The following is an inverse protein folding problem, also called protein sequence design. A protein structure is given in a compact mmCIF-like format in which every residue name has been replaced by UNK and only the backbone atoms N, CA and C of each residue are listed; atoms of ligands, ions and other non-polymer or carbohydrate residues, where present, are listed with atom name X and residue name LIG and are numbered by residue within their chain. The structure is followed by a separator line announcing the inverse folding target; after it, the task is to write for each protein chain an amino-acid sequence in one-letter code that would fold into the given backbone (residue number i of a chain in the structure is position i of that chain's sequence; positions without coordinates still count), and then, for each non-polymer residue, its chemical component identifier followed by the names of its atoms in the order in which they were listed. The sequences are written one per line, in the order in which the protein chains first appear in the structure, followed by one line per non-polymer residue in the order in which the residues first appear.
data_IF_383056333971
#
_entry.id   IF_383056333971
#
_cell.length_a   1.000
_cell.length_b   1.000
_cell.length_c   1.000
_cell.angle_alpha   90.00
_cell.angle_beta   90.00
_cell.angle_gamma   90.00
#
_symmetry.space_group_name_H-M   'P 1'
#
loop_
_entity.id
_entity.type
_entity.pdbx_description
1 polymer ?
#
# COMPACT_ATOMS: atom_id res chain seq x y z
N UNK A 1 8.97 -15.12 12.03
CA UNK A 1 9.11 -13.27 11.93
C UNK A 1 8.73 -12.86 12.98
N UNK A 2 9.73 -11.88 14.15
CA UNK A 2 9.15 -11.61 15.85
C UNK A 2 7.68 -10.66 15.28
N UNK A 3 6.95 -10.54 16.28
CA UNK A 3 5.90 -10.33 16.41
C UNK A 3 5.89 -8.52 15.77
N UNK A 4 6.96 -7.75 16.27
CA UNK A 4 7.37 -6.63 15.92
C UNK A 4 7.28 -6.33 13.93
N UNK A 5 7.88 -7.60 13.33
CA UNK A 5 7.61 -7.27 12.28
C UNK A 5 6.62 -7.14 11.58
N UNK A 6 5.49 -8.58 11.80
CA UNK A 6 4.50 -8.62 11.48
C UNK A 6 3.53 -7.27 11.77
N UNK A 7 4.03 -6.51 13.14
CA UNK A 7 2.94 -5.70 13.30
C UNK A 7 3.00 -4.47 12.10
N UNK A 8 4.61 -4.21 12.14
CA UNK A 8 4.93 -3.52 11.57
C UNK A 8 4.54 -3.14 9.69
N UNK A 9 4.16 -4.84 8.98
CA UNK A 9 4.02 -5.01 7.80
C UNK A 9 2.68 -5.19 7.77
N UNK A 10 1.25 -5.18 8.88
CA UNK A 10 0.28 -4.59 8.98
C UNK A 10 -0.40 -2.89 9.10
N UNK A 11 0.54 -2.18 10.23
CA UNK A 11 0.42 -1.05 9.62
C UNK A 11 0.74 -0.07 8.62
N UNK A 12 1.87 -0.96 7.79
CA UNK A 12 2.10 -0.41 6.33
C UNK A 12 1.08 -0.54 5.47
N UNK A 13 0.48 -2.50 5.57
CA UNK A 13 -0.49 -2.23 4.83
C UNK A 13 -1.87 -1.49 4.99
N UNK A 14 -1.99 -1.17 6.08
CA UNK A 14 -3.37 -0.59 6.67
C UNK A 14 -3.35 0.66 6.24
N UNK A 15 -2.18 1.39 6.41
CA UNK A 15 -1.58 2.80 5.33
C UNK A 15 -1.53 3.21 4.20
N UNK A 16 -1.59 1.81 3.48
CA UNK A 16 -1.52 1.59 2.07
C UNK A 16 -3.04 1.26 2.10
N UNK A 17 -3.85 1.01 2.05
CA UNK A 17 -5.42 0.45 2.24
C UNK A 17 -5.57 2.15 2.61
N UNK A 18 -5.94 2.76 3.97
CA UNK A 18 -6.05 4.02 3.69
C UNK A 18 -5.58 5.31 2.76
N UNK A 19 -4.71 5.25 2.40
CA UNK A 19 -4.31 5.78 1.31
C UNK A 19 -5.35 5.88 0.08
N UNK A 20 -5.82 4.47 -0.13
CA UNK A 20 -6.91 4.12 -1.64
C UNK A 20 -8.57 4.65 -0.78
N UNK A 21 -8.30 4.72 0.26
CA UNK A 21 -9.73 5.13 0.34
C UNK A 21 -9.95 6.48 0.33
N UNK A 22 -8.72 7.49 0.35
CA UNK A 22 -8.82 8.60 0.90
C UNK A 22 -8.30 9.33 -0.68
N UNK A 23 -9.41 9.43 -1.69
CA UNK A 23 -8.74 9.77 -3.07
C UNK A 23 -8.08 9.82 -3.86
N UNK A 24 -7.07 8.42 -3.86
CA UNK A 24 -6.01 8.24 -4.74
C UNK A 24 -6.77 7.55 -5.96
N UNK A 25 -6.14 7.53 -7.41
CA UNK A 25 -6.34 7.20 -8.60
C UNK A 25 -5.85 5.55 -8.46
N UNK A 26 -7.06 4.66 -8.96
CA UNK A 26 -6.95 3.65 -8.94
C UNK A 26 -6.57 2.78 -10.68
N UNK A 27 -5.86 1.99 -10.87
CA UNK A 27 -5.79 0.74 -11.95
C UNK A 27 -6.17 -0.30 -11.71
N UNK A 28 -7.66 -0.78 -11.32
CA UNK A 28 -7.63 -1.95 -11.03
C UNK A 28 -9.44 -2.08 -11.10
N UNK A 29 -9.85 -3.19 -11.55
CA UNK A 29 -11.31 -3.64 -11.28
C UNK A 29 -11.63 -3.41 -10.23
N UNK A 30 -13.11 -2.77 -10.31
CA UNK A 30 -14.02 -2.53 -9.02
C UNK A 30 -14.02 -3.75 -8.28
N UNK A 31 -13.88 -5.10 -8.38
CA UNK A 31 -13.53 -6.21 -7.37
C UNK A 31 -12.11 -6.29 -6.95
N UNK A 32 -11.40 -5.41 -6.99
CA UNK A 32 -10.35 -5.55 -6.82
C UNK A 32 -9.74 -4.44 -5.67
N UNK A 33 -10.87 -3.28 -6.01
CA UNK A 33 -10.98 -1.89 -5.36
C UNK A 33 -12.13 -2.66 -3.70
N UNK A 34 -12.47 -3.61 -4.37
CA UNK A 34 -13.67 -3.63 -2.96
C UNK A 34 -12.67 -5.01 -1.89
N UNK A 35 -11.62 -5.67 -2.35
CA UNK A 35 -10.79 -6.35 -1.72
C UNK A 35 -10.41 -5.92 -1.01
N UNK A 36 -9.68 -4.56 -1.30
CA UNK A 36 -8.68 -3.75 -0.32
C UNK A 36 -9.23 -3.34 -0.02
N UNK A 37 -10.72 -2.28 0.26
CA UNK A 37 -11.44 -1.55 0.72
C UNK A 37 -11.76 -2.61 2.46
N UNK A 38 -12.36 -3.77 1.87
CA UNK A 38 -12.48 -4.77 2.68
C UNK A 38 -11.35 -4.79 3.60
N UNK A 39 -9.95 -4.86 3.41
CA UNK A 39 -9.04 -5.44 3.90
C UNK A 39 -8.91 -4.51 5.02
N UNK A 40 -9.05 -3.37 4.88
CA UNK A 40 -8.78 -2.04 5.92
C UNK A 40 -9.70 -2.28 7.08
N UNK A 41 -11.23 -3.06 7.12
CA UNK A 41 -12.22 -3.11 7.84
C UNK A 41 -11.66 -4.56 9.23
N UNK A 42 -11.08 -5.50 8.06
CA UNK A 42 -10.45 -6.94 8.83
C UNK A 42 -8.96 -6.48 9.81
N UNK A 43 -8.43 -5.48 8.89
CA UNK A 43 -6.61 -5.07 9.77
C UNK A 43 -6.64 -4.06 11.05
N UNK A 44 -8.58 -3.42 11.01
CA UNK A 44 -8.74 -2.56 11.90
C UNK A 44 -9.57 -3.50 13.16
N UNK A 45 -10.14 -4.81 12.87
CA UNK A 45 -10.56 -5.95 13.73
C UNK A 45 -9.83 -6.16 14.97
N UNK A 46 -8.27 -7.01 14.43
CA UNK A 46 -6.92 -7.34 15.23
C UNK A 46 -7.16 -8.68 15.19
N UNK A 47 -8.19 -9.27 14.52
CA UNK A 47 -8.32 -10.54 15.06
C UNK A 47 -7.46 -11.36 14.27
N UNK A 48 -6.05 -10.98 13.40
CA UNK A 48 -5.05 -11.36 12.95
C UNK A 48 -3.99 -11.76 13.80
N UNK A 49 -3.76 -11.67 14.91
CA UNK A 49 -2.84 -11.69 15.66
C UNK A 49 -3.08 -12.87 16.48
N UNK A 50 -3.93 -13.58 16.46
CA UNK A 50 -4.54 -14.80 17.37
C UNK A 50 -4.17 -17.00 16.49
N UNK A 51 -4.26 -16.44 14.85
CA UNK A 51 -4.17 -17.15 14.31
C UNK A 51 -2.95 -17.83 13.62
N UNK A 52 -1.64 -16.97 13.72
CA UNK A 52 -0.58 -17.55 13.42
C UNK A 52 0.77 -17.98 14.01
N UNK A 53 1.33 -18.80 13.93
CA UNK A 53 2.18 -19.16 14.89
C UNK A 53 3.62 -18.33 13.51
N UNK A 54 4.66 -18.13 14.59
CA UNK A 54 5.90 -17.95 14.09
C UNK A 54 6.68 -19.07 12.85
N UNK A 55 5.80 -19.93 13.22
CA UNK A 55 6.49 -20.88 11.89
C UNK A 55 5.62 -21.05 10.95
N UNK A 56 4.67 -20.28 10.72
CA UNK A 56 3.42 -20.21 9.60
C UNK A 56 4.05 -19.20 8.32
N UNK A 57 4.92 -18.17 9.16
CA UNK A 57 5.65 -16.80 8.79
C UNK A 57 7.05 -16.55 8.02
N UNK A 58 7.27 -18.20 7.83
CA UNK A 58 8.76 -18.34 7.15
C UNK A 58 9.12 -17.17 5.65
N UNK A 59 10.08 -16.58 5.76
CA UNK A 59 10.45 -15.88 4.21
C UNK A 59 10.74 -17.26 3.60
N UNK A 60 10.12 -17.84 2.41
CA UNK A 60 11.07 -18.29 1.30
C UNK A 60 12.05 -17.62 1.24
N UNK A 61 13.38 -18.41 0.93
CA UNK A 61 15.13 -17.73 0.58
C UNK A 61 14.07 -17.12 -1.42
N UNK A 62 13.21 -17.46 -2.13
CA UNK A 62 12.87 -17.42 -3.18
C UNK A 62 11.33 -17.11 -3.16
N UNK A 63 11.01 -16.06 -3.75
CA UNK A 63 9.67 -16.06 -4.45
C UNK A 63 9.20 -16.99 -5.72
N UNK A 64 9.91 -17.05 -6.67
CA UNK A 64 9.70 -17.82 -7.81
C UNK A 64 10.25 -19.28 -7.69
N UNK A 65 9.50 -20.03 -8.77
CA UNK A 65 9.84 -21.61 -8.62
C UNK A 65 10.89 -21.56 -10.05
N UNK A 66 11.94 -22.43 -9.90
CA UNK A 66 13.01 -22.93 -11.20
C UNK A 66 12.57 -24.22 -11.61
N UNK A 67 12.50 -24.13 -12.69
CA UNK A 67 12.25 -25.54 -13.62
C UNK A 67 13.26 -26.28 -13.93
N UNK A 68 13.56 -27.10 -14.12
CA UNK A 68 14.97 -28.18 -14.56
C UNK A 68 15.82 -27.25 -15.65
N UNK A 69 15.01 -26.66 -16.64
CA UNK A 69 15.88 -26.14 -18.12
C UNK A 69 16.03 -24.19 -17.37
N UNK A 70 15.92 -23.84 -16.67
CA UNK A 70 16.23 -22.58 -16.18
C UNK A 70 15.34 -21.56 -15.69
N UNK A 71 13.81 -21.69 -16.28
CA UNK A 71 12.72 -20.91 -16.30
C UNK A 71 12.57 -20.55 -14.92
N UNK A 72 12.28 -19.81 -14.51
CA UNK A 72 11.37 -18.99 -13.46
C UNK A 72 10.35 -18.67 -13.35
N UNK A 73 9.12 -19.30 -12.62
CA UNK A 73 8.15 -18.79 -12.75
C UNK A 73 7.93 -17.72 -11.48
N UNK A 74 7.28 -16.48 -11.60
CA UNK A 74 6.98 -15.70 -10.31
C UNK A 74 5.59 -15.25 -10.35
N UNK A 75 4.85 -15.58 -9.60
CA UNK A 75 3.60 -15.37 -9.05
C UNK A 75 3.19 -14.01 -8.89
N UNK A 76 2.14 -13.39 -9.95
CA UNK A 76 1.42 -12.36 -9.23
C UNK A 76 0.07 -12.07 -9.28
N UNK A 77 -0.47 -12.88 -7.88
CA UNK A 77 -1.91 -12.63 -7.92
C UNK A 77 -2.30 -11.56 -7.34
N UNK A 78 -3.59 -11.31 -6.80
CA UNK A 78 -4.35 -10.80 -6.08
C UNK A 78 -4.38 -8.86 -6.55
N UNK A 79 -4.80 -8.10 -5.79
CA UNK A 79 -4.88 -6.40 -5.75
C UNK A 79 -3.65 -6.31 -6.03
N UNK A 80 -3.10 -5.28 -6.74
CA UNK A 80 -1.72 -4.69 -6.48
C UNK A 80 -1.93 -3.17 -5.72
N UNK A 81 -0.81 -3.11 -4.70
CA UNK A 81 -0.29 -1.75 -3.93
C UNK A 81 0.38 -1.56 -3.73
N UNK A 82 0.67 -0.27 -3.22
CA UNK A 82 1.67 0.23 -2.87
C UNK A 82 2.65 0.27 -1.80
N UNK A 83 2.73 -1.15 -1.41
CA UNK A 83 3.65 -1.46 -0.02
C UNK A 83 4.29 -2.39 -0.55
N UNK A 84 5.53 -2.85 0.97
CA UNK A 84 6.34 -3.71 0.99
C UNK A 84 6.17 -4.89 2.24
N UNK A 85 5.92 -5.40 1.37
CA UNK A 85 5.32 -6.67 2.17
C UNK A 85 5.62 -8.34 2.28
N UNK A 86 5.72 -9.05 3.45
CA UNK A 86 6.29 -10.31 3.28
C UNK A 86 5.18 -11.42 2.56
N UNK A 87 5.94 -12.31 1.35
CA UNK A 87 4.93 -13.03 1.01
C UNK A 87 4.05 -13.94 1.41
N UNK A 88 4.03 -14.35 2.69
CA UNK A 88 2.93 -14.77 3.47
C UNK A 88 1.68 -14.10 3.40
N UNK A 89 1.87 -12.51 3.63
CA UNK A 89 1.32 -11.54 4.15
C UNK A 89 0.31 -11.46 2.68
N UNK A 90 0.94 -11.66 1.45
CA UNK A 90 0.69 -11.23 0.18
C UNK A 90 -0.64 -11.88 0.27
N UNK A 91 0.03 -13.57 0.48
CA UNK A 91 -1.20 -14.67 0.34
C UNK A 91 -2.19 -14.73 0.87
N UNK A 92 -2.14 -14.07 2.28
CA UNK A 92 -3.60 -14.12 2.92
C UNK A 92 -4.28 -13.41 2.53
N UNK A 93 -4.03 -12.50 2.38
CA UNK A 93 -5.07 -11.21 1.80
C UNK A 93 -5.53 -10.68 0.96
N UNK A 94 -4.36 -11.42 -0.08
CA UNK A 94 -5.15 -11.51 -2.02
C UNK A 94 -4.47 -10.28 -2.09
N UNK A 95 -2.95 -9.94 -1.77
CA UNK A 95 -2.66 -8.96 -2.43
C UNK A 95 -0.87 -9.00 -2.93
N UNK A 96 -0.80 -7.81 -3.39
CA UNK A 96 0.81 -8.29 -3.86
C UNK A 96 1.13 -6.53 -3.87
N UNK A 97 2.19 -6.55 -3.33
CA UNK A 97 2.92 -5.33 -3.08
C UNK A 97 3.90 -4.99 -4.16
N UNK A 98 3.81 -3.35 -4.42
CA UNK A 98 4.87 -3.29 -5.81
C UNK A 98 6.22 -3.34 -5.16
N UNK A 99 6.97 -2.86 -4.12
CA UNK A 99 7.99 -3.12 -3.63
C UNK A 99 8.40 -4.49 -3.29
N UNK A 100 7.67 -5.21 -3.42
CA UNK A 100 8.03 -6.81 -3.31
C UNK A 100 8.15 -7.59 -4.85
N UNK A 101 7.43 -7.12 -5.38
CA UNK A 101 7.77 -7.41 -6.72
C UNK A 101 8.85 -6.62 -7.73
N UNK A 102 9.28 -5.68 -7.16
CA UNK A 102 10.46 -4.75 -7.60
C UNK A 102 12.09 -5.30 -6.95
N UNK A 103 11.51 -6.47 -5.67
CA UNK A 103 12.84 -6.78 -5.37
C UNK A 103 12.76 -8.26 -5.68
N UNK A 104 11.55 -8.99 -6.18
CA UNK A 104 11.66 -10.00 -6.76
C UNK A 104 12.11 -9.84 -8.26
N UNK A 105 11.96 -8.82 -9.18
CA UNK A 105 12.70 -8.68 -10.20
C UNK A 105 13.99 -8.21 -10.07
N UNK A 106 14.84 -8.01 -9.38
CA UNK A 106 15.78 -7.56 -8.81
C UNK A 106 16.55 -9.35 -8.66
N UNK A 107 16.04 -9.85 -7.67
CA UNK A 107 16.55 -11.21 -7.23
C UNK A 107 16.55 -12.27 -8.63
N UNK A 108 15.65 -11.87 -9.22
CA UNK A 108 15.53 -12.82 -10.86
C UNK A 108 16.53 -12.58 -12.11
N UNK A 109 16.94 -11.12 -12.05
CA UNK A 109 17.84 -10.28 -12.64
C UNK A 109 19.47 -10.99 -12.04
N UNK A 110 19.47 -10.90 -11.04
CA UNK A 110 21.24 -11.49 -10.12
C UNK A 110 21.07 -13.27 -10.33
N UNK A 111 20.40 -13.82 -10.10
CA UNK A 111 20.21 -15.68 -10.10
C UNK A 111 20.82 -15.64 -11.06
N UNK A 112 21.96 -16.46 -11.20
CA UNK A 112 22.46 -17.55 -12.44
C UNK A 112 21.72 -18.72 -12.95
N UNK A 113 20.75 -19.11 -11.93
CA UNK A 113 20.04 -20.37 -11.93
C UNK A 113 19.21 -20.06 -13.38
N UNK A 114 18.69 -18.65 -12.83
CA UNK A 114 17.52 -18.29 -14.07
C UNK A 114 18.26 -18.10 -15.17
N UNK A 115 17.30 -18.34 -16.39
CA UNK A 115 17.91 -18.64 -17.71
C UNK A 115 16.39 -17.10 -18.59
N UNK A 116 15.45 -17.74 -18.29
CA UNK A 116 14.36 -16.99 -18.47
C UNK A 116 13.31 -16.67 -17.39
N UNK A 117 12.05 -15.89 -17.49
CA UNK A 117 11.04 -15.43 -16.69
C UNK A 117 9.96 -15.65 -17.37
N UNK A 118 8.82 -15.98 -16.41
CA UNK A 118 7.23 -15.98 -16.78
C UNK A 118 6.69 -15.71 -15.23
N UNK A 119 6.33 -14.68 -15.76
CA UNK A 119 5.12 -13.72 -14.61
C UNK A 119 3.46 -14.28 -15.09
N UNK A 120 3.84 -15.64 -13.84
CA UNK A 120 1.84 -16.03 -13.80
C UNK A 120 1.14 -14.95 -13.23
N UNK A 121 0.29 -14.38 -14.03
CA UNK A 121 -0.43 -13.00 -13.81
C UNK A 121 -1.79 -13.33 -13.68
N UNK A 122 -2.55 -12.90 -12.09
CA UNK A 122 -3.92 -13.55 -12.27
C UNK A 122 -4.48 -12.15 -11.17
N UNK A 123 -4.50 -11.13 -11.53
CA UNK A 123 -4.89 -9.65 -10.93
C UNK A 123 -5.89 -8.84 -11.90
N UNK A 124 -6.82 -8.27 -11.45
CA UNK A 124 -7.59 -7.04 -11.17
C UNK A 124 -7.14 -5.85 -11.60
N UNK A 125 -5.87 -5.85 -11.64
CA UNK A 125 -5.07 -4.41 -11.15
C UNK A 125 -4.78 -4.04 -9.43
N UNK A 126 -4.40 -2.54 -9.84
CA UNK A 126 -4.64 -2.15 -8.55
C UNK A 126 -3.82 -0.82 -8.42
N UNK A 127 -3.52 0.10 -7.28
CA UNK A 127 -3.24 1.58 -7.19
C UNK A 127 -2.31 1.49 -8.33
N UNK A 128 -2.33 3.03 -8.49
CA UNK A 128 -1.55 3.74 -9.35
C UNK A 128 -0.10 4.22 -8.75
N UNK A 129 0.30 4.38 -7.42
CA UNK A 129 1.25 4.55 -6.85
C UNK A 129 2.45 3.34 -6.56
N UNK A 130 3.38 3.73 -6.89
CA UNK A 130 4.07 2.88 -7.08
C UNK A 130 4.73 1.96 -8.88
N UNK A 131 3.56 1.94 -9.39
CA UNK A 131 3.83 1.44 -11.15
C UNK A 131 4.58 1.44 -12.01
N UNK A 132 5.40 2.83 -11.64
CA UNK A 132 6.13 3.38 -12.66
C UNK A 132 7.71 2.67 -12.26
N UNK A 133 7.89 2.32 -11.11
CA UNK A 133 8.94 1.98 -10.37
C UNK A 133 9.08 0.43 -10.61
N UNK A 134 7.72 -0.03 -10.54
CA UNK A 134 7.67 -1.84 -10.99
C UNK A 134 8.10 -1.95 -12.47
N UNK A 135 7.40 -1.56 -13.19
CA UNK A 135 7.61 -1.20 -14.79
C UNK A 135 9.08 -1.21 -14.88
N UNK A 136 9.86 -0.04 -14.34
CA UNK A 136 11.14 -0.12 -14.47
C UNK A 136 11.92 -0.89 -14.50
N UNK A 137 11.95 -1.38 -13.22
CA UNK A 137 12.53 -2.94 -12.24
C UNK A 137 12.33 -3.88 -13.47
N UNK A 138 10.92 -3.92 -13.91
CA UNK A 138 10.57 -5.14 -14.74
C UNK A 138 11.84 -4.90 -16.31
N UNK A 139 11.81 -3.93 -17.01
CA UNK A 139 12.52 -3.48 -17.74
C UNK A 139 13.98 -3.71 -17.36
N UNK A 140 14.43 -3.55 -16.17
CA UNK A 140 16.00 -4.16 -15.13
C UNK A 140 16.31 -5.12 -15.66
N UNK A 141 14.69 -5.83 -15.43
CA UNK A 141 15.02 -7.54 -15.52
C UNK A 141 15.01 -8.09 -17.04
N UNK A 142 14.35 -7.22 -18.20
CA UNK A 142 14.55 -7.44 -19.51
C UNK A 142 15.81 -7.24 -19.79
N UNK A 143 16.43 -6.00 -19.94
CA UNK A 143 17.61 -5.96 -20.13
C UNK A 143 18.81 -7.40 -19.88
N UNK A 144 18.83 -8.60 -19.38
CA UNK A 144 19.34 -9.11 -18.65
C UNK A 144 18.79 -10.53 -18.64
N UNK A 145 17.70 -10.90 -18.66
CA UNK A 145 16.86 -12.09 -19.01
C UNK A 145 15.73 -11.83 -20.26
N UNK A 146 15.12 -13.18 -20.81
CA UNK A 146 14.16 -12.88 -21.67
C UNK A 146 12.97 -13.31 -20.37
N UNK A 147 11.95 -12.23 -20.71
CA UNK A 147 10.67 -12.57 -19.64
C UNK A 147 9.13 -12.53 -20.60
N UNK A 148 8.61 -13.17 -20.22
CA UNK A 148 7.08 -13.13 -21.11
C UNK A 148 6.11 -13.09 -19.94
N UNK A 149 4.83 -12.87 -20.17
CA UNK A 149 3.52 -13.15 -19.09
C UNK A 149 2.96 -14.17 -19.58
N UNK A 150 2.54 -15.25 -19.02
CA UNK A 150 1.27 -15.98 -18.96
C UNK A 150 0.23 -15.42 -17.59
N UNK A 151 -1.38 -15.51 -18.22
CA UNK A 151 -2.56 -14.97 -17.59
C UNK A 151 -3.43 -16.28 -17.71
N UNK A 152 -3.76 -16.96 -16.54
CA UNK A 152 -5.13 -18.22 -17.07
C UNK A 152 -6.10 -17.49 -16.63
N UNK A 153 -6.21 -16.32 -16.18
CA UNK A 153 -8.00 -15.71 -15.34
C UNK A 153 -8.34 -15.05 -15.70
N UNK A 154 -7.13 -13.42 -14.97
CA UNK A 154 -7.48 -12.44 -15.30
C UNK A 154 -6.11 -11.69 -15.28
N UNK A 155 -5.87 -10.64 -16.05
CA UNK A 155 -4.68 -9.65 -16.37
C UNK A 155 -5.33 -8.29 -16.90
N UNK A 156 -5.65 -7.72 -15.34
CA UNK A 156 -6.56 -6.15 -16.28
C UNK A 156 -5.71 -4.95 -15.74
N UNK A 157 -5.66 -3.90 -16.07
CA UNK A 157 -5.19 -2.38 -15.61
C UNK A 157 -4.35 -2.57 -15.08
N UNK A 158 -3.77 -2.21 -14.04
CA UNK A 158 -2.48 -2.00 -13.83
C UNK A 158 -1.38 -3.65 -13.81
N UNK A 159 -1.92 -4.87 -13.58
CA UNK A 159 -1.62 -5.54 -14.05
C UNK A 159 -1.37 -6.28 -15.58
N UNK A 160 -2.66 -5.59 -16.44
CA UNK A 160 -1.83 -5.71 -17.68
C UNK A 160 -0.92 -4.34 -18.80
N UNK A 161 -0.99 -4.00 -17.53
CA UNK A 161 0.16 -2.32 -17.64
C UNK A 161 1.66 -3.53 -17.42
N UNK A 162 1.92 -4.20 -16.35
CA UNK A 162 3.04 -4.80 -15.80
C UNK A 162 2.95 -6.08 -17.00
N UNK A 163 1.86 -6.46 -16.94
CA UNK A 163 1.92 -8.03 -18.16
C UNK A 163 2.42 -7.69 -19.57
N UNK A 164 1.78 -6.50 -20.08
CA UNK A 164 2.42 -6.16 -20.98
C UNK A 164 3.49 -5.48 -21.44
N UNK A 165 4.39 -5.28 -20.57
CA UNK A 165 5.60 -4.91 -20.59
C UNK A 165 7.00 -5.76 -20.31
N UNK A 166 6.73 -7.14 -21.22
CA UNK A 166 7.57 -8.58 -21.59
C UNK A 166 7.68 -8.08 -22.96
N UNK A 167 8.37 -9.67 -23.13
CA UNK A 167 8.96 -9.86 -24.66
C UNK A 167 7.66 -10.07 -24.63
N UNK A 168 6.93 -11.46 -24.74
CA UNK A 168 5.88 -12.19 -24.89
C UNK A 168 4.24 -12.40 -24.18
N UNK A 169 3.72 -12.14 -24.86
CA UNK A 169 2.00 -12.04 -24.32
C UNK A 169 1.01 -13.54 -24.23
N UNK A 170 0.78 -14.35 -23.12
CA UNK A 170 0.00 -15.33 -23.35
C UNK A 170 -0.63 -15.62 -22.29
N UNK A 171 -1.86 -16.04 -22.97
CA UNK A 171 -3.27 -16.59 -22.49
C UNK A 171 -4.01 -17.30 -22.44
N UNK A 172 -4.55 -18.16 -21.30
CA UNK A 172 -5.91 -19.37 -21.65
C UNK A 172 -7.19 -18.46 -22.49
N UNK A 173 -7.28 -19.34 -23.03
CA UNK A 173 -8.89 -19.05 -23.97
C UNK A 173 -9.68 -18.12 -23.06
N UNK A 174 -9.74 -18.44 -21.69
CA UNK A 174 -10.84 -18.21 -20.84
C UNK A 174 -10.32 -16.94 -20.04
N UNK A 175 -9.21 -16.10 -20.33
CA UNK A 175 -8.79 -15.14 -19.66
C UNK A 175 -9.19 -13.93 -20.38
N UNK A 176 -9.37 -12.56 -19.14
CA UNK A 176 -9.88 -11.79 -19.37
C UNK A 176 -8.76 -10.28 -19.01
N UNK A 177 -8.68 -9.93 -20.55
CA UNK A 177 -7.24 -8.89 -20.43
C UNK A 177 -7.59 -7.45 -20.89
N UNK A 178 -6.80 -6.86 -20.57
CA UNK A 178 -7.18 -4.92 -20.58
C UNK A 178 -7.38 -4.19 -19.86
N UNK A 179 -9.06 -3.78 -19.35
CA UNK A 179 -9.45 -2.77 -18.84
C UNK A 179 -8.04 -1.91 -18.68
N UNK A 180 -7.77 -0.77 -19.97
CA UNK A 180 -6.84 -0.01 -19.97
C UNK A 180 -7.81 1.45 -19.89
N UNK A 181 -7.29 1.83 -18.41
CA UNK A 181 -8.07 3.00 -17.76
C UNK A 181 -7.92 3.21 -16.59
N UNK A 182 -7.99 3.95 -16.09
CA UNK A 182 -7.83 4.73 -14.67
C UNK A 182 -9.46 5.15 -14.21
N UNK A 183 -9.65 5.29 -12.72
CA UNK A 183 -10.76 5.78 -12.09
C UNK A 183 -10.23 6.34 -10.32
N UNK A 184 -11.18 6.92 -9.85
CA UNK A 184 -11.14 7.39 -8.86
C UNK A 184 -12.68 7.69 -8.23
N UNK A 185 -12.49 6.96 -7.06
CA UNK A 185 -13.80 7.34 -6.11
C UNK A 185 -13.96 8.54 -5.05
N UNK A 186 -14.77 9.19 -5.44
CA UNK A 186 -15.11 10.10 -4.43
C UNK A 186 -16.01 10.01 -3.27
N UNK A 187 -16.18 9.71 -2.12
CA UNK A 187 -16.72 9.48 -0.95
C UNK A 187 -17.06 10.78 0.14
N UNK A 188 -18.37 11.52 -0.38
CA UNK A 188 -18.74 12.76 0.34
C UNK A 188 -19.12 11.81 1.59
N UNK A 189 -19.00 12.42 2.60
CA UNK A 189 -19.61 12.42 4.19
C UNK A 189 -20.34 13.84 4.54
N UNK A 190 -20.33 14.56 4.10
CA UNK A 190 -20.86 16.36 4.73
C UNK A 190 -22.35 16.06 4.95
N UNK A 191 -23.13 15.26 4.77
CA UNK A 191 -24.62 15.34 5.06
C UNK A 191 -24.25 14.35 6.19
N UNK A 192 -23.94 13.03 6.41
CA UNK A 192 -23.76 12.20 7.55
C UNK A 192 -23.47 13.34 8.92
N UNK A 193 -21.89 13.96 8.45
CA UNK A 193 -21.77 14.38 9.66
C UNK A 193 -22.84 15.62 10.20
N UNK A 194 -23.45 16.24 9.31
CA UNK A 194 -24.41 16.84 9.45
C UNK A 194 -25.76 16.71 10.24
N UNK A 195 -26.44 15.31 9.81
CA UNK A 195 -26.96 14.50 10.45
C UNK A 195 -26.71 14.02 12.32
N UNK A 196 -25.20 14.11 12.34
CA UNK A 196 -24.60 13.82 13.90
C UNK A 196 -24.40 15.03 14.60
N UNK A 197 -25.04 16.21 14.23
CA UNK A 197 -24.49 17.43 14.41
C UNK A 197 -23.10 18.00 14.26
N UNK A 198 -22.06 17.19 13.40
CA UNK A 198 -21.27 17.71 13.46
C UNK A 198 -20.62 18.45 11.91
N UNK A 199 -20.04 19.76 12.38
CA UNK A 199 -20.00 20.68 11.29
C UNK A 199 -18.54 20.87 10.85
N UNK A 200 -17.75 20.20 10.38
CA UNK A 200 -16.14 20.72 9.61
C UNK A 200 -16.41 21.71 8.74
N UNK A 201 -15.43 22.46 9.29
CA UNK A 201 -14.65 23.94 8.92
C UNK A 201 -13.37 23.46 8.49
N UNK A 202 -13.04 23.80 6.97
CA UNK A 202 -11.75 23.59 6.20
C UNK A 202 -11.12 24.95 6.64
N UNK A 203 -9.92 24.94 6.85
CA UNK A 203 -9.10 26.55 6.73
C UNK A 203 -8.23 25.67 5.83
N UNK A 204 -7.38 26.82 4.46
CA UNK A 204 -7.06 26.14 3.05
C UNK A 204 -6.15 27.54 3.27
N UNK A 205 -4.68 27.37 2.84
CA UNK A 205 -3.55 28.33 2.80
C UNK A 205 -3.88 28.85 1.36
N UNK A 206 -4.39 28.12 0.63
CA UNK A 206 -4.82 28.21 -0.95
C UNK A 206 -6.30 27.54 -1.34
N UNK A 207 -6.80 28.33 -2.35
CA UNK A 207 -8.07 27.53 -3.02
C UNK A 207 -8.31 25.85 -3.77
N UNK A 208 -6.91 25.71 -4.04
CA UNK A 208 -7.18 24.09 -4.73
C UNK A 208 -5.93 23.42 -3.69
N UNK A 209 -6.19 23.91 -2.11
CA UNK A 209 -5.64 23.17 -0.95
C UNK A 209 -6.71 22.12 -0.54
N UNK A 210 -6.69 20.80 -0.41
CA UNK A 210 -7.58 19.62 -0.20
C UNK A 210 -8.81 20.12 -0.98
N UNK A 211 -9.00 20.45 -2.66
CA UNK A 211 -10.02 19.89 -3.40
C UNK A 211 -10.94 18.46 -3.34
N UNK A 212 -11.89 18.38 -2.93
CA UNK A 212 -12.35 16.57 -3.34
C UNK A 212 -12.07 15.93 -1.89
N UNK A 213 -11.86 16.61 -0.67
CA UNK A 213 -12.24 16.17 0.59
C UNK A 213 -13.60 15.82 1.19
N UNK A 214 -13.57 14.50 1.66
CA UNK A 214 -14.80 14.09 2.27
C UNK A 214 -15.10 14.80 3.06
N UNK A 215 -15.37 15.73 3.38
CA UNK A 215 -16.30 16.52 4.71
C UNK A 215 -16.75 17.83 3.82
N UNK A 216 -16.48 17.92 2.73
CA UNK A 216 -17.64 19.05 1.65
C UNK A 216 -17.91 18.57 0.57
N UNK A 217 -19.12 19.07 -0.06
CA UNK A 217 -19.56 18.65 -1.49
C UNK A 217 -18.45 19.14 -2.15
N UNK A 218 -18.14 17.99 -3.19
CA UNK A 218 -17.33 17.70 -4.37
C UNK A 218 -17.53 18.90 -5.15
N UNK A 219 -17.27 20.14 -5.21
CA UNK A 219 -17.28 21.29 -6.10
C UNK A 219 -16.95 20.96 -7.82
N UNK A 220 -17.64 22.07 -8.65
CA UNK A 220 -17.07 21.72 -10.20
C UNK A 220 -15.66 21.78 -10.11
N UNK A 221 -15.42 22.56 -9.84
CA UNK A 221 -13.57 23.03 -9.87
C UNK A 221 -12.78 21.34 -9.30
N UNK A 222 -13.12 21.22 -8.02
CA UNK A 222 -12.63 19.79 -7.27
C UNK A 222 -13.46 18.72 -8.40
N UNK A 223 -13.70 18.70 -9.17
CA UNK A 223 -14.30 17.58 -9.93
C UNK A 223 -13.48 17.62 -11.01
N UNK A 224 -12.99 18.88 -11.61
CA UNK A 224 -12.50 19.04 -13.19
C UNK A 224 -10.80 18.72 -12.12
N UNK A 225 -9.91 19.10 -11.17
CA UNK A 225 -9.13 18.95 -10.56
C UNK A 225 -8.30 17.27 -10.71
N UNK A 226 -9.62 16.44 -10.09
CA UNK A 226 -9.83 15.00 -9.93
C UNK A 226 -9.57 14.34 -11.01
N UNK A 227 -10.66 14.78 -12.11
CA UNK A 227 -10.67 14.22 -14.01
C UNK A 227 -9.40 14.30 -14.61
N UNK A 228 -8.60 15.80 -13.91
CA UNK A 228 -7.17 15.80 -14.63
C UNK A 228 -6.31 15.20 -14.57
N UNK A 229 -6.31 14.47 -12.98
CA UNK A 229 -5.57 13.31 -12.68
C UNK A 229 -5.95 12.28 -12.88
N UNK A 230 -6.91 11.62 -13.22
CA UNK A 230 -7.54 10.33 -13.71
C UNK A 230 -6.78 10.66 -15.28
N UNK A 231 -7.02 11.28 -16.29
CA UNK A 231 -6.68 11.74 -17.67
C UNK A 231 -5.16 11.41 -17.57
N UNK A 232 -4.49 12.27 -16.69
CA UNK A 232 -2.83 12.19 -16.59
C UNK A 232 -2.26 10.17 -16.82
N UNK A 233 -3.40 10.00 -15.81
CA UNK A 233 -3.19 8.48 -15.09
C UNK A 233 -3.22 7.11 -16.55
N UNK A 234 -4.23 7.90 -16.83
CA UNK A 234 -4.91 7.16 -18.03
C UNK A 234 -3.76 7.35 -19.50
N UNK A 235 -3.40 8.55 -20.09
CA UNK A 235 -2.45 8.81 -20.97
C UNK A 235 -1.20 8.30 -20.77
N UNK A 236 -0.64 8.36 -19.71
CA UNK A 236 0.57 7.69 -19.17
C UNK A 236 0.24 5.72 -19.57
N UNK A 237 -0.79 5.16 -19.30
CA UNK A 237 -0.92 3.88 -19.45
C UNK A 237 -0.94 3.56 -21.03
N UNK A 238 -1.97 4.73 -21.91
CA UNK A 238 -2.20 4.70 -23.14
C UNK A 238 -0.56 4.53 -23.71
N UNK A 239 0.52 5.34 -23.34
CA UNK A 239 1.48 5.70 -24.09
C UNK A 239 2.31 4.31 -23.78
N UNK A 240 2.26 3.75 -22.56
CA UNK A 240 3.53 2.88 -22.20
C UNK A 240 2.69 1.12 -22.95
N UNK A 241 1.28 0.89 -22.99
CA UNK A 241 0.81 -0.31 -24.00
C UNK A 241 1.24 0.43 -25.48
N UNK A 242 1.20 1.13 -26.19
CA UNK A 242 1.68 1.95 -27.19
C UNK A 242 2.80 1.23 -27.70
N UNK A 243 3.67 1.94 -26.57
CA UNK A 243 5.40 1.17 -26.72
C UNK A 243 5.46 -0.25 -26.86
N UNK A 244 4.79 -0.80 -25.76
CA UNK A 244 5.25 -2.37 -25.42
C UNK A 244 4.40 -3.37 -26.25
N UNK A 245 3.03 -3.00 -26.65
CA UNK A 245 2.26 -3.63 -27.76
C UNK A 245 2.52 -2.93 -29.38
N UNK A 246 3.22 -2.14 -29.34
CA UNK A 246 3.73 -1.86 -30.95
C UNK A 246 2.29 -1.36 -31.66
N UNK A 247 1.60 -0.87 -30.74
CA UNK A 247 0.02 -0.25 -31.43
C UNK A 247 -0.30 1.37 -31.05
N UNK A 248 -0.37 2.42 -32.56
CA UNK A 248 -0.70 3.65 -32.32
C UNK A 248 -1.11 3.81 -30.89
N UNK A 249 -1.10 5.42 -30.61
CA UNK A 249 -2.19 5.98 -29.52
C UNK A 249 -3.25 5.74 -29.96
N UNK A 250 -3.60 5.93 -31.29
CA UNK A 250 -4.55 6.77 -31.67
C UNK A 250 -5.54 5.71 -32.23
N UNK A 251 -4.78 3.86 -32.66
CA UNK A 251 -5.63 2.98 -32.44
C UNK A 251 -6.18 2.36 -31.46
N UNK A 252 -5.90 2.57 -30.02
CA UNK A 252 -5.92 1.97 -28.48
C UNK A 252 -6.88 3.52 -28.08
N UNK A 253 -7.18 4.54 -28.39
CA UNK A 253 -8.04 5.49 -28.17
C UNK A 253 -9.45 4.81 -28.85
N UNK A 254 -9.50 4.17 -30.29
CA UNK A 254 -10.25 4.14 -31.08
C UNK A 254 -11.31 2.72 -30.75
N UNK A 255 -11.35 2.96 -29.33
CA UNK A 255 -12.32 1.67 -28.34
C UNK A 255 -11.22 0.59 -27.36
N UNK A 256 -10.22 0.74 -27.38
CA UNK A 256 -9.31 -0.46 -27.18
C UNK A 256 -9.23 0.13 -25.33
N UNK A 257 -8.55 1.31 -25.30
CA UNK A 257 -8.26 2.01 -23.99
C UNK A 257 -9.46 2.46 -23.41
N UNK A 258 -10.97 2.07 -23.55
CA UNK A 258 -11.88 2.97 -22.70
C UNK A 258 -12.69 2.36 -21.55
N UNK A 259 -11.56 1.48 -21.43
CA UNK A 259 -11.65 0.54 -20.03
C UNK A 259 -12.50 -0.50 -19.82
N UNK A 260 -12.46 -0.91 -21.31
CA UNK A 260 -13.42 -2.33 -21.60
C UNK A 260 -12.11 -3.67 -21.11
N UNK A 261 -13.08 -4.56 -20.74
CA UNK A 261 -12.01 -5.74 -20.25
C UNK A 261 -12.22 -6.66 -22.25
N UNK A 262 -11.08 -7.49 -22.59
CA UNK A 262 -11.38 -8.48 -23.54
C UNK A 262 -11.04 -9.76 -23.07
N UNK A 263 -11.96 -10.88 -23.22
CA UNK A 263 -11.65 -12.19 -23.89
C UNK A 263 -10.41 -12.84 -25.19
N UNK A 264 -9.71 -13.61 -24.52
CA UNK A 264 -8.54 -14.10 -24.81
C UNK A 264 -8.39 -14.02 -26.57
N UNK A 265 -9.36 -14.35 -27.34
CA UNK A 265 -9.24 -14.15 -28.38
C UNK A 265 -9.93 -12.29 -29.15
N UNK A 266 -10.88 -11.57 -28.44
CA UNK A 266 -10.57 -10.48 -28.92
C UNK A 266 -9.58 -9.41 -28.23
N UNK A 267 -9.01 -9.95 -27.04
CA UNK A 267 -7.60 -8.95 -26.96
C UNK A 267 -6.43 -9.48 -27.48
N UNK A 268 -6.28 -10.40 -28.58
CA UNK A 268 -5.44 -11.17 -29.42
C UNK A 268 -5.88 -10.35 -30.78
N UNK A 269 -7.04 -10.65 -31.60
CA UNK A 269 -7.05 -8.97 -32.30
C UNK A 269 -7.09 -7.98 -32.46
N UNK A 270 -7.07 -7.80 -31.27
CA UNK A 270 -6.39 -6.32 -30.87
C UNK A 270 -5.39 -6.06 -30.80
N UNK A 271 -4.54 -6.96 -30.28
CA UNK A 271 -2.75 -7.16 -30.62
C UNK A 271 -2.76 -6.99 -29.03
N UNK A 272 -2.89 -7.00 -27.93
CA UNK A 272 -2.66 -6.68 -26.72
C UNK A 272 -2.54 -8.30 -26.43
N UNK A 273 -2.72 -9.32 -26.74
CA UNK A 273 -1.90 -10.28 -26.52
C UNK A 273 -1.10 -11.04 -27.54
N UNK A 274 -0.10 -11.71 -27.33
CA UNK A 274 0.45 -12.57 -28.53
C UNK A 274 -0.27 -14.21 -28.99
N UNK A 275 -0.37 -15.31 -27.63
CA UNK A 275 -0.72 -16.22 -27.67
C UNK A 275 -2.12 -16.75 -27.17
N UNK A 276 -2.97 -17.31 -27.45
CA UNK A 276 -4.33 -18.10 -26.35
C UNK A 276 -3.86 -19.60 -27.41
N UNK A 277 -3.81 -20.38 -25.40
CA UNK A 277 -3.67 -21.38 -25.57
C UNK A 277 -3.22 -21.65 -23.69
N UNK A 278 -3.24 -22.90 -23.75
CA UNK A 278 -2.42 -23.79 -21.94
C UNK A 278 -0.99 -23.25 -21.78
N UNK A 279 -1.00 -23.41 -20.58
CA UNK A 279 0.37 -22.64 -19.94
C UNK A 279 1.41 -23.62 -21.20
N UNK A 280 1.57 -24.82 -20.88
CA UNK A 280 2.81 -26.03 -21.42
C UNK A 280 2.72 -25.27 -22.93
N UNK A 281 2.02 -24.67 -23.80
CA UNK A 281 1.92 -24.65 -25.15
C UNK A 281 2.58 -22.98 -25.14
N UNK A 282 2.46 -22.34 -24.25
CA UNK A 282 2.99 -20.83 -24.08
C UNK A 282 4.62 -21.25 -23.59
N UNK A 283 4.50 -21.87 -22.73
CA UNK A 283 6.09 -21.98 -22.32
C UNK A 283 7.10 -22.84 -23.69
N UNK A 284 6.40 -23.95 -24.43
CA UNK A 284 7.09 -24.31 -25.48
C UNK A 284 7.59 -23.22 -26.09
N UNK A 285 6.58 -22.54 -26.68
CA UNK A 285 6.60 -21.01 -28.13
C UNK A 285 7.54 -19.88 -27.28
N UNK A 286 7.30 -19.99 -26.18
CA UNK A 286 8.38 -18.60 -25.59
C UNK A 286 9.93 -19.17 -25.45
N UNK A 287 9.97 -20.57 -24.81
CA UNK A 287 11.57 -21.55 -24.74
C UNK A 287 12.15 -21.39 -26.76
N UNK A 288 10.81 -21.63 -27.65
CA UNK A 288 11.44 -21.62 -28.90
C UNK A 288 11.88 -20.66 -29.39
N UNK A 289 11.26 -19.20 -28.68
CA UNK A 289 11.42 -18.18 -29.67
C UNK A 289 13.04 -17.50 -28.83
N UNK A 290 13.45 -17.92 -27.54
CA UNK A 290 14.33 -17.54 -26.84
C UNK A 290 15.68 -18.39 -27.19
N UNK A 291 15.91 -19.60 -28.00
CA UNK A 291 16.29 -19.95 -28.58
C UNK A 291 17.04 -19.66 -30.02
N UNK A 292 15.88 -19.19 -30.45
CA UNK A 292 16.71 -18.47 -31.85
C UNK A 292 16.82 -16.75 -31.75
N UNK A 293 16.82 -16.07 -30.42
CA UNK A 293 17.50 -14.86 -30.41
C UNK A 293 18.83 -15.26 -30.03
N UNK A 294 19.02 -16.09 -29.53
CA UNK A 294 20.43 -15.98 -28.71
C UNK A 294 21.19 -17.22 -30.02
N UNK A 295 20.43 -17.80 -30.73
CA UNK A 295 21.27 -18.54 -31.90
C UNK A 295 21.31 -17.38 -33.52
N UNK A 296 20.67 -16.22 -33.30
CA UNK A 296 21.26 -15.37 -34.22
C UNK A 296 22.09 -14.25 -33.17
N UNK A 297 22.60 -13.95 -31.96
CA UNK A 297 23.12 -13.42 -31.17
C UNK A 297 24.61 -14.24 -31.48
N UNK A 298 24.70 -15.90 -31.43
CA UNK A 298 25.53 -16.18 -31.46
C UNK A 298 26.89 -16.01 -32.93
N UNK A 299 25.67 -15.94 -33.98
CA UNK A 299 26.67 -15.91 -35.54
C UNK A 299 26.41 -14.65 -36.55
N UNK A 300 26.98 -13.60 -35.70
CA UNK A 300 27.81 -12.78 -36.74
C UNK A 300 28.18 -13.46 -38.31
N UNK A 301 27.77 -14.02 -38.81
CA UNK A 301 29.00 -13.88 -40.28
C UNK A 301 29.10 -12.52 -40.01
N UNK A 302 30.45 -12.40 -40.74
CA UNK A 302 31.47 -11.60 -40.52
C UNK A 302 30.95 -11.20 -42.69
N UNK A 303 30.54 -11.06 -43.05
CA UNK A 303 29.70 -11.21 -44.69
C UNK A 303 29.16 -9.42 -45.08
N UNK A 304 29.90 -8.74 -44.97
CA UNK A 304 30.20 -7.36 -45.31
C UNK A 304 29.47 -7.23 -46.88
N UNK A 305 28.28 -6.78 -47.02
CA UNK A 305 27.87 -6.28 -47.79
C UNK A 305 27.18 -5.22 -47.19
N UNK A 306 27.81 -3.76 -47.72
CA UNK A 306 27.79 -2.48 -47.35
C UNK A 306 26.89 -2.00 -48.35
N UNK A 307 25.89 -1.76 -48.19
CA UNK A 307 24.84 -0.85 -48.48
C UNK A 307 25.79 0.49 -48.77
N UNK A 308 26.01 1.31 -49.59
CA UNK A 308 26.49 2.49 -49.55
C UNK A 308 25.49 3.46 -48.92
N UNK A 309 25.89 3.87 -47.69
CA UNK A 309 25.57 5.49 -47.38
C UNK A 309 26.87 5.75 -46.76
N UNK A 310 27.81 6.25 -47.48
CA UNK A 310 28.87 7.31 -47.18
C UNK A 310 28.50 7.76 -45.68
N UNK A 311 28.99 7.44 -44.90
CA UNK A 311 29.13 8.41 -43.48
C UNK A 311 31.01 8.29 -43.94
N UNK A 312 30.97 9.41 -43.99
CA UNK A 312 32.88 9.87 -43.80
C UNK A 312 33.44 9.61 -42.15
N UNK A 313 34.64 9.21 -42.50
CA UNK A 313 35.47 9.04 -41.33
C UNK A 313 35.19 9.87 -40.01
N UNK A 314 35.15 11.05 -40.91
CA UNK A 314 35.42 12.23 -39.96
C UNK A 314 33.85 12.83 -39.34
N UNK A 315 32.93 12.45 -40.16
CA UNK A 315 31.62 12.48 -39.22
C UNK A 315 31.32 11.15 -37.91
N UNK A 316 31.87 10.05 -38.60
CA UNK A 316 32.19 8.47 -37.66
C UNK A 316 32.55 8.79 -36.31
N UNK A 317 34.10 9.63 -36.19
CA UNK A 317 35.02 10.25 -35.23
C UNK A 317 33.88 11.44 -34.75
N UNK A 318 33.38 12.50 -35.68
CA UNK A 318 32.95 13.33 -34.31
C UNK A 318 31.24 12.79 -33.66
N UNK A 319 30.63 12.04 -34.63
CA UNK A 319 29.78 11.04 -33.74
C UNK A 319 29.94 10.06 -32.29
N UNK A 320 31.53 9.58 -32.62
CA UNK A 320 31.71 8.93 -30.89
C UNK A 320 32.33 9.62 -30.02
N UNK A 321 32.78 11.41 -30.54
CA UNK A 321 33.38 12.33 -29.59
C UNK A 321 31.86 13.06 -29.06
N UNK A 322 30.88 12.92 -29.75
CA UNK A 322 29.29 13.30 -29.16
C UNK A 322 29.10 12.39 -27.92
N UNK A 323 29.01 11.16 -28.82
CA UNK A 323 28.29 9.78 -27.34
C UNK A 323 29.59 9.93 -26.46
N UNK A 324 30.92 9.83 -26.58
CA UNK A 324 31.70 10.05 -25.60
C UNK A 324 31.39 11.24 -24.49
N UNK A 325 31.27 12.42 -24.80
CA UNK A 325 30.65 13.63 -24.02
C UNK A 325 29.22 13.26 -23.24
N UNK A 326 28.77 12.72 -24.09
CA UNK A 326 27.43 12.58 -23.61
C UNK A 326 27.88 11.16 -22.51
N UNK A 327 28.34 10.01 -22.14
CA UNK A 327 28.47 9.20 -21.57
C UNK A 327 29.41 9.85 -20.41
N UNK A 328 30.09 10.64 -20.52
CA UNK A 328 30.79 11.53 -19.25
C UNK A 328 29.89 12.55 -18.54
N UNK A 329 28.46 13.22 -18.97
CA UNK A 329 27.29 13.99 -18.46
C UNK A 329 26.75 12.85 -17.95
N UNK A 330 26.74 11.83 -18.47
CA UNK A 330 25.81 10.75 -17.72
C UNK A 330 26.05 10.38 -16.19
N UNK A 331 27.59 9.96 -16.61
CA UNK A 331 28.25 9.79 -15.19
C UNK A 331 28.38 10.61 -14.26
N UNK A 332 28.22 11.90 -14.44
CA UNK A 332 28.40 12.75 -13.87
C UNK A 332 27.38 13.02 -12.62
N UNK A 333 26.22 12.96 -13.86
CA UNK A 333 24.86 12.75 -13.40
C UNK A 333 24.57 11.52 -12.46
N UNK A 334 24.61 10.35 -12.68
CA UNK A 334 25.00 9.34 -11.83
C UNK A 334 25.39 9.70 -10.28
N UNK A 335 26.91 10.59 -10.28
CA UNK A 335 27.53 10.82 -9.19
C UNK A 335 26.91 11.81 -8.17
N UNK A 336 26.41 12.78 -9.06
CA UNK A 336 25.27 13.53 -8.49
C UNK A 336 24.42 12.67 -7.67
N UNK A 337 23.34 11.93 -8.44
CA UNK A 337 22.09 10.93 -7.75
C UNK A 337 22.66 10.17 -6.75
N UNK A 338 23.79 10.02 -6.70
CA UNK A 338 24.48 8.85 -5.54
C UNK A 338 24.40 9.98 -4.24
N UNK A 339 24.99 11.29 -4.42
CA UNK A 339 25.16 11.59 -3.37
C UNK A 339 23.81 12.31 -3.08
N UNK A 340 23.22 12.87 -3.46
CA UNK A 340 21.34 13.05 -2.92
C UNK A 340 21.00 12.10 -2.44
N UNK A 341 21.01 10.74 -2.82
CA UNK A 341 20.76 9.24 -2.50
C UNK A 341 20.89 8.91 -0.96
N UNK A 342 22.44 8.87 -1.00
CA UNK A 342 23.18 9.54 0.51
C UNK A 342 22.63 10.31 1.26
N UNK A 343 22.20 11.31 1.26
CA UNK A 343 21.63 12.05 1.92
C UNK A 343 20.02 12.12 1.83
N UNK A 344 19.57 11.81 1.97
CA UNK A 344 18.44 11.10 1.68
C UNK A 344 18.14 10.18 2.82
N UNK A 345 18.75 8.93 2.52
CA UNK A 345 19.21 7.94 3.35
C UNK A 345 19.59 8.33 5.22
N UNK A 346 20.44 9.29 4.88
CA UNK A 346 21.03 10.20 6.13
C UNK A 346 19.42 10.51 6.56
N UNK A 347 18.36 11.60 6.24
CA UNK A 347 17.73 11.60 6.66
C UNK A 347 16.61 10.88 7.00
N UNK A 348 16.40 9.72 6.29
CA UNK A 348 15.48 8.64 6.64
C UNK A 348 16.14 8.02 7.76
N UNK A 349 17.55 7.68 8.26
CA UNK A 349 17.46 7.05 9.44
C UNK A 349 17.38 8.36 11.02
N UNK A 350 17.43 9.42 10.87
CA UNK A 350 16.86 10.43 11.61
C UNK A 350 15.33 10.94 11.82
N UNK A 351 14.51 10.49 11.00
CA UNK A 351 13.49 10.46 11.02
C UNK A 351 13.17 9.05 11.87
N UNK A 352 13.28 8.11 11.79
CA UNK A 352 13.26 6.45 11.89
C UNK A 352 13.41 6.57 13.85
N UNK A 353 14.69 7.35 13.98
CA UNK A 353 15.64 7.57 15.18
C UNK A 353 14.28 8.90 16.28
N UNK A 354 13.56 9.51 15.17
CA UNK A 354 12.37 10.12 15.90
C UNK A 354 10.97 9.49 15.87
N UNK A 355 10.51 8.58 15.06
CA UNK A 355 10.00 8.01 15.25
C UNK A 355 9.66 7.14 16.74
N UNK A 356 10.87 6.48 16.24
CA UNK A 356 11.04 5.49 17.44
C UNK A 356 11.04 5.99 19.23
N UNK A 357 11.29 7.89 18.98
CA UNK A 357 11.09 8.55 20.33
C UNK A 357 9.69 8.83 20.57
N UNK A 358 9.03 9.34 19.58
CA UNK A 358 7.76 9.44 19.79
C UNK A 358 6.82 8.13 19.98
N UNK A 359 7.23 7.07 19.72
CA UNK A 359 6.43 6.04 19.85
C UNK A 359 6.32 5.83 21.25
N UNK A 360 7.39 5.89 21.87
CA UNK A 360 7.94 5.34 23.35
C UNK A 360 7.14 6.63 24.04
N UNK A 361 7.11 8.19 23.61
CA UNK A 361 6.21 8.73 24.54
C UNK A 361 4.88 8.65 24.21
N UNK A 362 4.25 8.03 23.12
CA UNK A 362 2.90 7.28 23.12
C UNK A 362 2.58 6.58 24.05
N UNK A 363 3.46 5.22 24.36
CA UNK A 363 3.02 4.33 24.55
C UNK A 363 3.50 4.68 26.55
N UNK A 364 4.24 5.77 26.76
CA UNK A 364 4.02 6.25 28.10
C UNK A 364 2.51 7.21 28.33
N UNK A 365 2.51 7.60 27.54
CA UNK A 365 0.33 8.30 27.48
C UNK A 365 0.22 7.18 28.35
N UNK A 366 -0.09 6.47 26.96
CA UNK A 366 -1.10 5.30 27.07
C UNK A 366 -0.95 4.89 28.52
N UNK A 367 -0.22 4.60 28.97
CA UNK A 367 0.15 3.87 30.59
C UNK A 367 -0.04 5.15 31.83
N UNK A 368 0.11 6.47 31.66
CA UNK A 368 -0.46 7.38 32.31
C UNK A 368 -2.24 7.48 32.49
N UNK A 369 -2.93 7.23 31.34
CA UNK A 369 -4.33 7.31 31.09
C UNK A 369 -4.81 5.66 31.83
N UNK A 370 -4.08 4.65 31.63
CA UNK A 370 -4.59 3.39 31.93
C UNK A 370 -4.82 3.24 33.65
N UNK A 371 -3.75 4.08 33.92
CA UNK A 371 -3.43 4.57 35.51
C UNK A 371 -4.53 5.73 36.36
N UNK A 372 -4.60 6.51 35.26
CA UNK A 372 -5.57 7.27 36.10
C UNK A 372 -6.91 7.16 35.91
N UNK A 373 -7.38 6.34 35.19
CA UNK A 373 -8.72 5.68 34.79
C UNK A 373 -8.86 4.88 36.01
N UNK A 374 -7.84 3.79 36.09
CA UNK A 374 -8.00 2.73 37.20
C UNK A 374 -8.38 3.41 38.07
N UNK A 375 -7.34 4.83 39.01
CA UNK A 375 -7.46 5.65 40.18
C UNK A 375 -9.37 5.91 40.55
N UNK A 376 -9.46 6.75 39.17
CA UNK A 376 -11.35 7.47 39.25
C UNK A 376 -11.71 5.68 39.63
N UNK A 377 -11.86 5.14 38.89
CA UNK A 377 -12.83 3.37 39.02
C UNK A 377 -12.76 3.05 40.42
N UNK A 378 -11.17 3.24 41.09
CA UNK A 378 -11.40 3.09 42.58
C UNK A 378 -12.15 4.07 43.76
N UNK A 379 -11.56 5.34 42.81
CA UNK A 379 -12.42 6.44 44.02
C UNK A 379 -13.86 6.07 43.91
N UNK A 380 -14.88 6.07 42.44
CA UNK A 380 -16.12 5.70 42.22
C UNK A 380 -16.16 4.63 42.90
N UNK A 381 -15.85 3.44 43.12
CA UNK A 381 -16.31 2.24 44.04
C UNK A 381 -15.92 2.92 45.41
N UNK A 382 -15.32 3.37 46.21
CA UNK A 382 -15.15 3.89 47.34
C UNK A 382 -16.34 5.07 47.51
N UNK A 383 -16.33 6.06 46.83
CA UNK A 383 -17.97 6.81 47.07
C UNK A 383 -19.20 5.90 47.09
N UNK A 384 -19.28 4.58 45.94
CA UNK A 384 -20.67 4.34 46.03
C UNK A 384 -20.95 3.11 47.33
N UNK A 385 -19.88 2.92 47.85
CA UNK A 385 -20.05 2.23 49.22
C UNK A 385 -20.64 3.09 50.43
N UNK A 386 -19.40 4.50 50.70
CA UNK A 386 -20.14 5.13 51.35
C UNK A 386 -21.43 5.87 51.08
N UNK A 387 -22.03 5.96 49.88
CA UNK A 387 -23.51 6.42 49.89
C UNK A 387 -24.56 5.49 49.99
N UNK A 388 -24.09 3.93 50.24
CA UNK A 388 -24.72 2.68 49.73
C UNK A 388 -25.20 2.83 48.52
N UNK A 389 -24.83 2.92 47.35
CA UNK A 389 -25.37 2.90 46.02
C UNK A 389 -24.56 1.93 45.14
N UNK A 390 -25.46 1.84 44.22
CA UNK A 390 -24.73 0.50 42.96
C UNK A 390 -23.58 1.39 42.33
N UNK A 391 -22.68 1.06 42.05
CA UNK A 391 -21.32 1.96 41.06
C UNK A 391 -21.49 1.44 39.25
N UNK A 392 -21.89 1.82 38.64
CA UNK A 392 -22.48 1.29 37.28
C UNK A 392 -20.96 2.25 36.50
N UNK A 393 -19.44 1.24 36.67
CA UNK A 393 -18.98 2.44 36.03
C UNK A 393 -18.55 1.86 34.68
N UNK A 394 -18.67 3.15 33.40
CA UNK A 394 -18.28 3.62 32.26
C UNK A 394 -17.27 2.53 31.78
N UNK A 395 -16.93 2.30 30.28
CA UNK A 395 -16.20 1.80 29.90
C UNK A 395 -15.04 2.63 29.22
N UNK A 396 -15.27 3.76 28.80
CA UNK A 396 -14.52 4.61 28.59
C UNK A 396 -13.99 6.01 29.28
N UNK A 397 -12.98 6.51 29.30
CA UNK A 397 -12.37 7.22 29.85
C UNK A 397 -13.23 8.56 30.43
N UNK A 398 -13.90 9.08 29.08
CA UNK A 398 -14.77 10.31 29.38
C UNK A 398 -15.89 9.88 30.37
N UNK A 399 -16.69 8.66 30.17
CA UNK A 399 -17.47 7.75 30.48
C UNK A 399 -17.24 8.41 32.41
N UNK A 400 -16.32 7.37 32.34
CA UNK A 400 -15.65 7.28 34.27
C UNK A 400 -15.26 8.63 34.60
N UNK A 401 -14.75 10.06 34.14
CA UNK A 401 -14.52 11.12 34.37
C UNK A 401 -15.98 11.69 34.55
N UNK A 402 -16.60 11.72 33.75
CA UNK A 402 -18.15 12.43 33.82
C UNK A 402 -18.95 11.37 35.56
N UNK A 403 -18.94 10.31 35.36
CA UNK A 403 -19.33 10.07 36.47
C UNK A 403 -19.57 10.11 37.50
N UNK A 404 -17.36 10.00 37.78
CA UNK A 404 -17.26 10.08 38.94
C UNK A 404 -17.10 11.57 39.79
N UNK A 405 -17.35 12.41 38.30
CA UNK A 405 -17.75 14.21 39.17
C UNK A 405 -19.00 14.26 39.62
N UNK A 406 -20.20 13.10 38.77
CA UNK A 406 -21.61 13.49 39.33
C UNK A 406 -21.38 12.51 41.10
N UNK A 407 -20.98 11.23 40.81
CA UNK A 407 -20.71 10.60 42.59
C UNK A 407 -20.10 11.60 43.35
N UNK A 408 -19.08 12.26 43.17
CA UNK A 408 -18.17 13.36 44.02
C UNK A 408 -19.35 14.73 44.77
N UNK A 409 -19.95 15.01 43.49
CA UNK A 409 -21.27 16.13 44.04
C UNK A 409 -22.39 15.25 44.84
N UNK A 410 -22.41 14.13 44.59
CA UNK A 410 -23.43 13.21 45.45
C UNK A 410 -23.03 12.99 47.25
N UNK A 411 -21.80 12.57 46.76
CA UNK A 411 -20.74 12.23 48.16
C UNK A 411 -20.59 13.53 48.95
N UNK A 412 -20.70 15.14 48.34
CA UNK A 412 -20.19 16.02 48.91
C UNK A 412 -21.85 16.28 49.16
N UNK A 413 -23.03 16.22 48.90
CA UNK A 413 -24.22 16.80 49.40
C UNK A 413 -24.43 15.70 50.32
N UNK A 414 -24.12 14.47 50.84
CA UNK A 414 -24.13 13.85 51.47
C UNK A 414 -23.28 13.80 53.14
N UNK A 415 -22.05 14.21 52.26
CA UNK A 415 -20.74 14.43 53.87
C UNK A 415 -21.17 16.09 53.54
N UNK A 416 -21.04 17.42 53.64
CA UNK A 416 -20.08 18.60 53.87
C UNK A 416 -19.34 18.91 53.90
N UNK A 417 -18.35 19.43 53.75
CA UNK A 417 -17.12 19.83 54.32
C UNK A 417 -17.13 20.87 55.33
N UNK A 418 -17.22 20.44 56.96
CA UNK A 418 -17.02 21.30 57.99
C UNK A 418 -18.04 20.75 59.08
N UNK A 419 -18.98 19.89 58.59
CA UNK A 419 -19.85 19.02 59.69
C UNK A 419 -19.06 17.43 60.30
N UNK A 420 -18.28 17.61 60.72
CA UNK A 420 -17.06 16.49 61.34
C UNK A 420 -16.76 17.73 62.67
N UNK A 421 -18.08 17.63 63.52
CA UNK A 421 -17.53 18.17 65.14
C UNK A 421 -17.06 16.98 65.66
N UNK A 422 -15.53 16.45 66.55
CA UNK A 422 -15.65 15.61 67.16
C UNK A 422 -16.31 15.61 68.12
N UNK A 423 -16.96 14.05 68.42
CA UNK A 423 -18.15 14.03 69.54
C UNK A 423 -17.29 13.99 70.71
N UNK A 424 -18.20 15.38 71.42
CA UNK A 424 -18.17 15.37 72.93
C UNK A 424 -18.74 14.31 73.19
N UNK A 425 -18.38 13.82 74.33
CA UNK A 425 -18.32 12.46 74.99
C UNK A 425 -20.03 12.06 75.65
N UNK A 426 -20.40 10.92 75.29
CA UNK A 426 -21.62 10.41 75.35
C UNK A 426 -21.36 8.50 74.52
N UNK A 427 -21.54 7.90 75.68
CA UNK A 427 -21.70 6.49 75.33
C UNK A 427 -23.18 6.26 74.54
N UNK A 428 -22.47 6.03 73.24
CA UNK A 428 -23.47 5.24 72.11
C UNK A 428 -22.86 4.02 71.49
N UNK A 429 -22.98 2.79 71.37
CA UNK A 429 -22.02 1.73 70.36
C UNK A 429 -22.50 2.02 69.25
N UNK A 430 -22.85 2.83 68.00
CA UNK A 430 -23.08 2.70 66.88
C UNK A 430 -21.43 3.08 66.32
N UNK A 431 -21.25 2.03 65.41
CA UNK A 431 -20.16 1.70 64.32
C UNK A 431 -19.47 3.14 63.78
N UNK A 432 -18.14 3.29 64.43
CA UNK A 432 -17.38 4.70 63.48
C UNK A 432 -17.34 4.21 62.53
N UNK A 433 -17.83 5.16 61.11
CA UNK A 433 -17.74 5.34 59.95
C UNK A 433 -16.46 5.73 59.60
N UNK A 434 -14.70 5.22 60.48
CA UNK A 434 -13.89 6.22 59.70
C UNK A 434 -14.18 5.90 58.08
N UNK A 435 -13.22 7.32 57.90
CA UNK A 435 -13.09 7.91 56.65
C UNK A 435 -11.57 6.81 56.51
N UNK A 436 -12.21 6.54 55.16
CA UNK A 436 -11.27 5.64 53.94
C UNK A 436 -9.46 6.59 54.03
N UNK A 437 -8.72 5.79 54.13
CA UNK A 437 -7.54 6.59 54.41
C UNK A 437 -6.92 7.37 52.93
N UNK A 438 -7.72 7.31 51.50
CA UNK A 438 -7.69 7.99 50.79
C UNK A 438 -8.45 9.15 50.67
N UNK A 439 -9.02 9.30 51.69
CA UNK A 439 -9.64 10.68 51.91
C UNK A 439 -9.10 12.11 52.29
N UNK A 440 -7.85 11.90 52.82
CA UNK A 440 -7.02 12.70 53.29
C UNK A 440 -5.90 12.49 52.50
N UNK A 441 -5.94 12.39 51.35
CA UNK A 441 -5.41 12.05 49.95
C UNK A 441 -5.73 12.94 49.00
N UNK A 442 -7.09 12.67 48.62
CA UNK A 442 -8.02 13.68 47.55
C UNK A 442 -8.22 14.78 48.06
N UNK A 443 -7.99 15.02 49.09
CA UNK A 443 -8.59 16.56 50.16
C UNK A 443 -7.74 16.88 51.10
N UNK A 444 -6.18 17.29 50.45
CA UNK A 444 -5.60 17.85 51.17
C UNK A 444 -5.82 18.79 52.23
N UNK A 445 -6.14 18.61 53.62
CA UNK A 445 -6.37 19.72 54.62
C UNK A 445 -5.28 21.10 54.52
N UNK A 446 -5.82 22.07 53.86
CA UNK A 446 -4.93 23.14 53.95
C UNK A 446 -4.95 24.02 54.99
#
# INVERSE_FOLDING_TARGET
MSRKLLALAIANLTSSVNSIESSSVWLGSQQAYDTVANLGSILASGEIHSRYSDEDMGFADRNYEITGDGTAVLELKGSFINANLPPFIERLFGVRGYASMQRDFEALAQDPEVKRVILDVDSGGGATSGIYDTVQALSDLRAVKSVATYSSNFMCSAAYWIGSSVDMVGTSPMCASGNIGAMLIHTEHSGALQQHGVKATIIRSRPNKGLGTSVEPLSPEARVELESHVNFIHDKFVEQVSANRRISVETLESGISDGKVFFAQDAKKNGLIDIVGSFDEFVSQFEAADVRSNATSGSIPLNTTLGAGNMDLTQALAKIAEMETEAANQTAKVAQLDAELKTSRSAQAVMAEKVESLEAQISGHGEVEAKFKSNLEASITSMAIALNAEAVIPTDLAGVEAYHAAMTTRFQEKFPKGQVSAPTGGEDKGTEATLPSWYSTAFPQN
#
